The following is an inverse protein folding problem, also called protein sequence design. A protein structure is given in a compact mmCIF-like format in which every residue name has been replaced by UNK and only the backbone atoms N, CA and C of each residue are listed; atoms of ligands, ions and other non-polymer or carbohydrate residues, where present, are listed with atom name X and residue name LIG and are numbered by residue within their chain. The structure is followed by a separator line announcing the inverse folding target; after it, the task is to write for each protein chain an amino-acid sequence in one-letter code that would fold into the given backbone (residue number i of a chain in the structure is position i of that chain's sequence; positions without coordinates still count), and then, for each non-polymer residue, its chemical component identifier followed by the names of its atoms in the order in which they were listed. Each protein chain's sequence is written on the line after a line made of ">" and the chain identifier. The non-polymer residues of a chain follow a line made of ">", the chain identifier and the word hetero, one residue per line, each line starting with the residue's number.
data_IF_228390790582
#
_entry.id   IF_228390790582
#
_cell.length_a   1.000
_cell.length_b   1.000
_cell.length_c   1.000
_cell.angle_alpha   90.00
_cell.angle_beta   90.00
_cell.angle_gamma   90.00
#
_symmetry.space_group_name_H-M   'P 1'
#
loop_
_entity.id
_entity.type
_entity.pdbx_description
1 polymer ?
#
# COMPACT_ATOMS: atom_id res chain seq x y z
N UNK A 1 12.29 35.51 -37.91
CA UNK A 1 12.52 34.72 -38.32
C UNK A 1 11.71 33.08 -38.89
N UNK A 2 12.03 32.45 -39.46
CA UNK A 2 11.24 30.82 -39.40
C UNK A 2 11.80 30.55 -38.97
N UNK A 3 10.94 29.52 -37.97
CA UNK A 3 11.19 28.62 -37.08
C UNK A 3 11.50 27.06 -37.63
N UNK A 4 12.87 26.67 -38.04
CA UNK A 4 13.64 25.70 -38.26
C UNK A 4 12.84 24.03 -37.84
N UNK A 5 13.13 23.11 -38.19
CA UNK A 5 12.64 21.66 -37.79
C UNK A 5 13.18 21.26 -36.64
N UNK A 6 14.25 22.07 -36.16
CA UNK A 6 15.74 21.94 -35.04
C UNK A 6 14.91 22.46 -34.13
N UNK A 7 14.50 23.71 -34.14
CA UNK A 7 13.86 24.66 -33.30
C UNK A 7 12.53 24.19 -32.39
N UNK A 8 11.49 23.29 -33.59
CA UNK A 8 10.15 22.95 -33.14
C UNK A 8 10.62 21.37 -32.20
N UNK A 9 11.78 21.12 -32.90
CA UNK A 9 11.89 19.62 -32.05
C UNK A 9 12.26 20.10 -30.58
N UNK A 10 13.42 20.97 -30.39
CA UNK A 10 13.40 21.66 -29.15
C UNK A 10 12.51 21.80 -28.42
N UNK A 11 11.43 23.19 -28.74
CA UNK A 11 10.32 23.58 -28.50
C UNK A 11 9.45 22.45 -28.15
N UNK A 12 9.32 21.15 -28.85
CA UNK A 12 8.52 19.79 -28.63
C UNK A 12 9.60 19.32 -27.03
N UNK A 13 10.12 19.04 -27.18
CA UNK A 13 11.12 18.20 -25.89
C UNK A 13 11.07 19.06 -24.79
N UNK A 14 11.36 20.68 -24.70
CA UNK A 14 10.93 21.53 -23.67
C UNK A 14 9.40 21.73 -22.87
N UNK A 15 8.26 21.39 -24.33
CA UNK A 15 6.77 21.67 -23.96
C UNK A 15 6.61 19.88 -23.66
N UNK A 16 7.18 18.74 -23.95
CA UNK A 16 7.16 17.61 -23.23
C UNK A 16 5.83 16.73 -24.25
N UNK A 17 5.90 17.37 -25.23
CA UNK A 17 4.59 17.36 -25.89
C UNK A 17 5.32 16.23 -26.98
N UNK A 18 4.83 15.22 -27.53
CA UNK A 18 4.41 14.17 -28.53
C UNK A 18 3.83 13.39 -29.25
N UNK A 19 3.93 13.66 -30.78
CA UNK A 19 2.72 13.63 -31.84
C UNK A 19 2.60 12.30 -31.80
N UNK A 20 0.95 12.23 -32.06
CA UNK A 20 0.36 10.85 -32.01
C UNK A 20 -0.49 11.09 -32.98
N UNK A 21 -0.32 10.08 -34.05
CA UNK A 21 -1.66 10.26 -34.73
C UNK A 21 -2.53 8.92 -34.63
N UNK A 22 -4.54 9.19 -34.90
CA UNK A 22 -5.28 8.44 -34.38
C UNK A 22 -5.34 7.11 -35.46
N UNK A 23 -6.24 5.77 -35.55
CA UNK A 23 -6.70 5.30 -36.30
C UNK A 23 -7.28 5.71 -37.95
N UNK A 24 -7.88 7.02 -37.99
CA UNK A 24 -8.51 8.00 -38.48
C UNK A 24 -7.54 9.00 -38.96
N UNK A 25 -6.25 8.87 -39.01
CA UNK A 25 -5.76 9.90 -39.20
C UNK A 25 -5.39 11.14 -38.69
N UNK A 26 -5.88 11.69 -37.64
CA UNK A 26 -6.24 13.05 -36.59
C UNK A 26 -4.97 12.92 -35.78
N UNK A 27 -4.13 13.93 -35.94
CA UNK A 27 -3.07 14.25 -35.66
C UNK A 27 -3.09 14.83 -34.46
N UNK A 28 -2.68 14.51 -32.65
CA UNK A 28 -2.83 14.82 -31.67
C UNK A 28 -1.71 14.83 -31.34
N UNK A 29 -1.53 15.76 -29.83
CA UNK A 29 -0.12 15.13 -28.55
C UNK A 29 -0.14 15.00 -27.64
N UNK A 30 0.29 14.06 -26.97
CA UNK A 30 0.48 13.53 -25.66
C UNK A 30 1.79 14.16 -24.92
N UNK A 31 1.39 14.23 -23.33
CA UNK A 31 2.31 14.60 -22.43
C UNK A 31 1.73 16.22 -22.11
N UNK A 32 2.62 16.31 -21.38
CA UNK A 32 2.58 17.80 -20.49
C UNK A 32 2.39 18.38 -21.91
N UNK A 33 1.36 20.24 -21.43
CA UNK A 33 1.43 21.00 -22.85
C UNK A 33 1.58 22.21 -22.02
N UNK A 34 2.77 23.01 -22.21
CA UNK A 34 2.84 24.35 -22.00
C UNK A 34 1.40 25.43 -22.61
N UNK A 35 1.21 26.51 -21.49
CA UNK A 35 -0.26 27.23 -21.77
C UNK A 35 -0.18 27.88 -22.99
N UNK A 36 1.05 27.74 -24.27
CA UNK A 36 0.98 28.17 -25.63
C UNK A 36 0.73 27.17 -26.36
N UNK A 37 0.80 26.02 -26.41
CA UNK A 37 1.14 24.39 -27.13
C UNK A 37 0.22 24.83 -27.75
N UNK A 38 -1.38 24.97 -27.49
CA UNK A 38 -2.13 25.08 -28.55
C UNK A 38 -2.58 26.03 -29.52
N UNK A 39 -1.84 27.14 -29.30
CA UNK A 39 -1.83 28.05 -30.32
C UNK A 39 -0.54 27.70 -31.53
N UNK A 40 0.32 26.88 -31.06
CA UNK A 40 1.45 26.64 -32.14
C UNK A 40 1.30 25.38 -32.39
N UNK A 41 0.18 24.79 -32.37
CA UNK A 41 -0.23 23.64 -32.36
C UNK A 41 -0.52 23.01 -33.81
N UNK A 42 -1.02 24.06 -34.34
CA UNK A 42 -0.77 23.62 -36.02
C UNK A 42 0.03 24.30 -36.82
N UNK A 43 0.80 25.01 -36.34
CA UNK A 43 2.01 25.30 -37.54
C UNK A 43 2.88 24.46 -36.91
N UNK A 44 3.02 23.69 -36.11
CA UNK A 44 3.99 22.34 -35.45
C UNK A 44 3.48 21.08 -36.67
N UNK A 45 2.13 21.14 -36.87
CA UNK A 45 1.85 20.06 -37.76
C UNK A 45 2.36 20.40 -38.90
N UNK A 46 1.75 21.62 -39.35
CA UNK A 46 2.43 21.69 -40.65
C UNK A 46 4.02 22.12 -40.83
N UNK A 47 4.69 22.57 -40.30
CA UNK A 47 5.91 22.81 -40.32
C UNK A 47 6.59 21.64 -40.37
N UNK A 48 6.60 20.71 -39.32
CA UNK A 48 6.79 18.89 -38.87
C UNK A 48 6.45 18.18 -40.36
N UNK A 49 5.42 18.60 -41.12
CA UNK A 49 4.89 17.80 -42.10
C UNK A 49 4.02 16.58 -41.96
N UNK A 50 3.89 16.85 -40.37
CA UNK A 50 3.04 15.67 -39.85
C UNK A 50 1.61 15.42 -40.35
N UNK A 51 2.07 14.05 -41.18
CA UNK A 51 0.17 13.74 -41.58
C UNK A 51 -0.16 12.00 -41.53
N UNK A 52 1.07 11.37 -41.18
CA UNK A 52 0.68 9.54 -41.52
C UNK A 52 1.48 9.31 -39.65
N UNK A 53 1.36 7.85 -39.61
CA UNK A 53 1.80 7.46 -38.53
C UNK A 53 2.98 7.39 -38.60
N UNK A 54 3.76 6.90 -39.29
CA UNK A 54 5.43 7.03 -39.70
C UNK A 54 5.97 8.13 -39.36
N UNK A 55 5.52 9.58 -39.77
CA UNK A 55 5.40 10.83 -39.58
C UNK A 55 5.77 11.15 -38.21
N UNK A 56 4.49 11.04 -37.41
CA UNK A 56 4.04 11.39 -36.17
C UNK A 56 5.38 10.05 -35.50
N UNK A 57 5.85 8.68 -35.50
CA UNK A 57 6.61 8.06 -35.17
C UNK A 57 8.30 8.70 -35.35
N UNK A 58 8.64 9.23 -36.42
CA UNK A 58 9.65 9.94 -36.31
C UNK A 58 9.94 10.49 -35.61
N UNK A 59 9.45 11.94 -36.11
CA UNK A 59 9.08 12.90 -34.83
C UNK A 59 9.38 12.86 -33.51
N UNK A 60 8.03 11.77 -32.96
CA UNK A 60 8.49 11.24 -31.60
C UNK A 60 10.16 10.66 -31.41
N UNK A 61 10.63 9.51 -32.39
CA UNK A 61 11.55 9.25 -32.04
C UNK A 61 12.52 10.35 -31.80
N UNK A 62 12.54 11.52 -32.64
CA UNK A 62 14.10 12.71 -32.65
C UNK A 62 13.73 13.27 -31.27
N UNK A 63 12.17 13.59 -30.92
CA UNK A 63 12.29 14.08 -29.44
C UNK A 63 12.77 13.62 -28.09
N UNK A 64 12.54 11.95 -28.65
CA UNK A 64 12.70 10.90 -27.58
C UNK A 64 14.53 11.21 -27.55
N UNK A 65 15.10 11.18 -28.70
CA UNK A 65 17.07 11.52 -28.83
C UNK A 65 17.49 12.53 -28.10
N UNK A 66 16.66 13.71 -28.70
CA UNK A 66 17.08 15.19 -27.89
C UNK A 66 16.96 15.31 -26.35
N UNK A 67 15.70 14.49 -26.17
CA UNK A 67 15.51 14.53 -24.59
C UNK A 67 16.31 13.43 -24.04
N UNK A 68 16.96 12.71 -24.59
CA UNK A 68 17.63 11.50 -24.04
C UNK A 68 19.35 12.71 -23.94
N UNK A 69 19.56 12.98 -24.73
CA UNK A 69 20.55 13.69 -24.48
C UNK A 69 20.60 15.21 -23.04
N UNK A 70 19.55 15.31 -23.06
CA UNK A 70 19.70 16.29 -22.05
C UNK A 70 18.95 15.66 -20.47
N UNK A 71 19.08 14.17 -20.49
CA UNK A 71 18.98 13.87 -19.11
C UNK A 71 20.14 13.67 -18.76
N UNK A 72 20.13 13.93 -17.48
CA UNK A 72 21.19 13.91 -16.38
C UNK A 72 21.76 12.42 -15.83
N UNK A 73 20.95 11.35 -16.34
CA UNK A 73 21.13 10.38 -15.15
C UNK A 73 20.62 9.29 -16.70
N UNK A 74 21.69 8.28 -16.29
CA UNK A 74 22.30 7.60 -17.57
C UNK A 74 20.58 5.59 -17.40
N UNK A 75 19.91 5.67 -18.47
CA UNK A 75 19.10 4.46 -18.24
C UNK A 75 19.70 3.57 -17.24
N UNK A 76 18.68 2.56 -16.71
CA UNK A 76 19.09 1.41 -15.98
C UNK A 76 19.68 0.36 -16.52
N UNK A 77 19.53 0.15 -17.71
CA UNK A 77 20.03 -0.67 -19.03
C UNK A 77 21.25 -0.43 -19.17
N UNK A 78 21.67 0.88 -18.72
CA UNK A 78 23.05 1.13 -19.36
C UNK A 78 23.88 1.33 -18.20
N UNK A 79 23.60 0.67 -16.60
CA UNK A 79 24.19 0.87 -15.70
C UNK A 79 25.17 -0.47 -15.75
N UNK A 80 25.98 -0.28 -14.83
CA UNK A 80 26.70 -2.21 -14.01
C UNK A 80 25.95 -2.98 -14.11
N UNK A 81 26.01 -4.40 -14.48
CA UNK A 81 24.75 -5.34 -14.55
C UNK A 81 24.33 -5.71 -12.86
N UNK A 82 25.68 -5.04 -12.23
CA UNK A 82 25.37 -5.72 -10.64
C UNK A 82 24.89 -4.73 -9.99
N UNK A 83 24.88 -3.35 -10.27
CA UNK A 83 23.88 -2.30 -10.16
C UNK A 83 22.77 -2.51 -10.02
N UNK A 84 21.95 -2.45 -11.28
CA UNK A 84 20.78 -2.97 -11.80
C UNK A 84 19.89 -3.78 -11.00
N UNK A 85 18.55 -3.09 -10.34
CA UNK A 85 17.60 -3.99 -9.42
C UNK A 85 17.53 -4.92 -9.08
N UNK A 86 17.23 -6.20 -10.56
CA UNK A 86 16.67 -7.39 -10.60
C UNK A 86 17.76 -8.69 -10.77
N UNK A 87 19.16 -7.88 -11.34
CA UNK A 87 20.41 -8.63 -11.59
C UNK A 87 20.97 -8.66 -10.08
N UNK A 88 20.87 -7.66 -9.55
CA UNK A 88 21.06 -7.58 -8.01
C UNK A 88 20.51 -8.76 -7.01
N UNK A 89 18.76 -8.55 -7.23
CA UNK A 89 18.22 -9.31 -6.90
C UNK A 89 18.81 -10.94 -7.17
N UNK A 90 18.77 -11.35 -8.36
CA UNK A 90 19.02 -12.61 -8.90
C UNK A 90 20.49 -13.15 -8.25
N UNK A 91 21.61 -11.96 -8.29
CA UNK A 91 22.71 -12.04 -7.67
C UNK A 91 22.95 -12.36 -6.19
N UNK A 92 22.45 -11.37 -5.58
CA UNK A 92 22.57 -11.64 -3.75
C UNK A 92 21.87 -12.10 -2.56
N UNK A 93 20.55 -12.14 -3.55
CA UNK A 93 19.17 -12.70 -2.82
C UNK A 93 17.92 -11.78 -2.82
N UNK A 94 17.24 -11.46 -2.34
CA UNK A 94 16.21 -10.47 -2.30
C UNK A 94 16.44 -9.83 -0.45
N UNK A 95 16.56 -10.62 0.38
CA UNK A 95 17.05 -10.46 1.46
C UNK A 95 18.53 -9.67 1.49
N UNK A 96 19.07 -9.01 0.84
CA UNK A 96 20.45 -8.35 0.77
C UNK A 96 20.24 -7.31 -0.54
N UNK A 97 19.03 -7.06 -1.14
CA UNK A 97 18.81 -5.91 -2.08
C UNK A 97 18.09 -4.63 -1.02
N UNK A 98 18.93 -3.55 -1.54
CA UNK A 98 18.49 -2.32 -0.77
C UNK A 98 16.42 -2.15 -0.79
N UNK A 99 15.87 -1.51 -0.10
CA UNK A 99 14.44 -1.56 -0.21
C UNK A 99 14.12 -0.43 -1.21
N UNK A 100 15.26 0.41 -1.36
CA UNK A 100 14.57 1.16 -3.34
C UNK A 100 15.11 0.83 -3.97
N UNK A 101 15.63 -0.26 -4.41
CA UNK A 101 15.77 -1.36 -5.75
C UNK A 101 14.38 -2.37 -5.87
N UNK A 102 14.11 -3.02 -4.59
CA UNK A 102 13.18 -3.53 -4.63
C UNK A 102 11.93 -2.58 -4.86
N UNK A 103 11.32 -1.54 -4.56
CA UNK A 103 10.63 -0.97 -4.74
C UNK A 103 10.74 -0.76 -6.36
N UNK A 104 11.75 -0.45 -6.93
CA UNK A 104 12.35 0.27 -8.23
C UNK A 104 12.21 -1.25 -9.33
N UNK A 105 11.81 -2.56 -8.80
CA UNK A 105 11.53 -3.76 -9.61
C UNK A 105 10.27 -3.52 -9.69
N UNK A 106 9.35 -3.46 -8.48
CA UNK A 106 7.94 -3.31 -8.18
C UNK A 106 7.36 -2.06 -9.66
N UNK A 107 7.87 -1.32 -9.39
CA UNK A 107 7.66 0.15 -10.36
C UNK A 107 8.22 -0.02 -11.60
N UNK A 108 9.11 -1.15 -11.90
CA UNK A 108 9.46 -1.43 -13.34
C UNK A 108 10.00 0.08 -14.33
N UNK A 109 9.35 0.71 -14.22
CA UNK A 109 9.47 1.79 -15.08
C UNK A 109 9.96 3.39 -14.48
N UNK A 110 10.59 4.34 -15.13
CA UNK A 110 10.95 5.38 -14.32
C UNK A 110 9.66 6.22 -15.06
N UNK A 111 10.03 7.48 -15.17
CA UNK A 111 9.54 8.52 -15.56
C UNK A 111 10.07 9.25 -17.11
N UNK A 112 9.22 9.01 -17.92
CA UNK A 112 10.34 9.11 -19.64
C UNK A 112 10.15 10.59 -19.39
N UNK A 113 8.85 11.30 -18.57
CA UNK A 113 9.00 12.94 -19.06
C UNK A 113 9.91 13.79 -18.47
N UNK A 114 10.82 13.37 -17.40
CA UNK A 114 12.20 13.95 -16.74
C UNK A 114 13.27 13.15 -16.92
N UNK A 115 12.87 12.20 -17.43
CA UNK A 115 14.58 10.63 -17.23
C UNK A 115 14.63 10.36 -16.17
N UNK A 116 13.58 10.77 -14.87
CA UNK A 116 13.64 9.95 -13.37
C UNK A 116 13.38 8.27 -13.83
N UNK A 117 14.60 7.33 -13.73
CA UNK A 117 14.22 5.98 -12.79
C UNK A 117 13.75 5.09 -12.27
N UNK A 118 13.08 4.26 -12.51
CA UNK A 118 12.27 3.36 -11.25
C UNK A 118 13.11 3.66 -10.22
N UNK A 119 14.02 3.74 -9.74
CA UNK A 119 14.93 4.06 -8.62
C UNK A 119 14.53 5.19 -7.75
N UNK A 120 14.78 6.01 -8.80
CA UNK A 120 14.38 7.37 -8.34
C UNK A 120 13.22 7.72 -7.93
N UNK A 121 12.09 6.71 -8.78
CA UNK A 121 10.81 7.10 -8.28
C UNK A 121 10.51 6.40 -6.62
N UNK A 122 11.17 5.11 -6.61
CA UNK A 122 11.14 4.47 -5.55
C UNK A 122 11.61 5.27 -4.49
N UNK A 123 12.83 6.23 -4.29
CA UNK A 123 13.41 7.36 -3.50
C UNK A 123 12.41 8.22 -3.17
N UNK A 124 11.82 8.51 -3.90
CA UNK A 124 10.62 9.96 -4.19
C UNK A 124 9.61 9.47 -3.07
N UNK A 125 9.24 7.87 -3.08
CA UNK A 125 8.42 7.26 -2.47
C UNK A 125 8.84 7.43 -0.75
N UNK A 126 10.42 6.99 -0.78
CA UNK A 126 10.45 6.56 0.62
C UNK A 126 10.84 7.87 1.57
N UNK A 127 11.14 8.79 0.30
CA UNK A 127 11.46 10.34 1.11
C UNK A 127 10.23 11.12 1.35
N UNK A 128 9.17 10.72 0.97
CA UNK A 128 7.64 11.53 0.79
C UNK A 128 7.47 10.60 2.41
N UNK A 129 6.85 9.17 2.45
CA UNK A 129 6.54 9.14 3.01
C UNK A 129 7.15 7.77 3.84
N UNK A 130 8.36 8.29 4.27
CA UNK A 130 9.35 7.82 5.12
C UNK A 130 9.62 5.87 5.06
N UNK A 131 9.07 5.14 5.12
CA UNK A 131 8.74 3.40 5.02
C UNK A 131 8.02 3.17 4.46
N UNK A 132 7.76 2.10 4.90
CA UNK A 132 6.96 1.19 4.38
C UNK A 132 5.34 1.27 4.82
N UNK A 133 5.31 1.90 6.21
CA UNK A 133 4.42 1.46 7.00
C UNK A 133 3.46 2.85 6.24
N UNK A 134 4.22 3.72 5.98
CA UNK A 134 3.72 5.04 5.60
C UNK A 134 3.35 5.42 4.25
N UNK A 135 3.54 4.28 3.39
CA UNK A 135 3.58 4.00 1.93
C UNK A 135 2.36 3.46 1.88
N UNK A 136 1.96 2.01 2.98
CA UNK A 136 0.92 1.66 3.17
C UNK A 136 -0.24 2.39 3.84
N UNK A 137 0.22 3.64 4.35
CA UNK A 137 -1.11 4.08 4.76
C UNK A 137 -1.46 5.29 3.73
N UNK A 138 -0.58 5.43 3.03
CA UNK A 138 -1.35 6.46 1.63
C UNK A 138 -2.22 5.72 0.91
N UNK A 139 -2.74 6.40 0.42
CA UNK A 139 -4.28 6.68 -0.44
C UNK A 139 -3.73 6.48 -1.83
N UNK A 140 -4.12 5.79 -3.22
CA UNK A 140 -3.68 5.38 -3.99
C UNK A 140 -2.95 7.20 -4.88
N UNK A 141 -4.56 7.63 -4.02
CA UNK A 141 -4.11 9.71 -4.70
C UNK A 141 -3.02 9.84 -4.16
N UNK A 142 -2.28 9.77 -2.71
CA UNK A 142 -1.57 10.43 -1.91
C UNK A 142 -0.32 9.60 -2.82
N UNK A 143 -0.26 8.44 -3.22
CA UNK A 143 1.16 7.92 -4.02
C UNK A 143 1.06 8.34 -5.36
N UNK A 144 0.02 9.04 -6.26
CA UNK A 144 0.09 9.51 -7.24
C UNK A 144 0.01 11.20 -7.45
N UNK A 145 0.36 11.84 -6.35
CA UNK A 145 0.69 12.77 -6.33
C UNK A 145 1.80 13.00 -6.15
N UNK A 146 2.95 11.61 -6.38
CA UNK A 146 4.29 12.16 -6.90
C UNK A 146 4.82 11.60 -8.61
N UNK A 147 5.05 13.02 -9.19
CA UNK A 147 5.47 13.17 -10.36
C UNK A 147 6.33 11.73 -10.87
N UNK A 148 5.34 11.26 -11.57
CA UNK A 148 6.15 10.13 -12.54
C UNK A 148 5.76 8.63 -11.83
N UNK A 149 4.46 8.24 -10.55
CA UNK A 149 3.47 7.59 -10.73
C UNK A 149 2.21 7.66 -10.51
N UNK A 150 1.56 7.48 -11.62
CA UNK A 150 0.38 7.26 -12.20
C UNK A 150 -0.63 5.95 -11.22
N UNK A 151 -1.79 6.08 -11.70
CA UNK A 151 -2.98 4.76 -10.86
C UNK A 151 -1.89 3.41 -10.98
N UNK A 152 -1.78 3.24 -12.49
CA UNK A 152 -0.92 2.17 -12.43
C UNK A 152 -0.01 1.88 -11.74
N UNK A 153 1.08 2.75 -11.36
CA UNK A 153 2.32 1.93 -10.32
C UNK A 153 1.70 2.42 -8.87
N UNK A 154 0.91 2.96 -8.63
CA UNK A 154 0.58 3.33 -7.29
C UNK A 154 0.00 1.62 -6.53
N UNK A 155 -1.58 2.05 -7.62
CA UNK A 155 -1.94 0.01 -7.51
C UNK A 155 -1.39 -1.08 -7.25
N UNK A 156 -0.06 -0.86 -8.28
CA UNK A 156 1.13 -2.17 -8.02
C UNK A 156 1.73 -1.98 -7.08
N UNK A 157 2.40 -0.55 -6.28
CA UNK A 157 2.74 -1.07 -5.02
C UNK A 157 1.60 -1.22 -4.04
N UNK A 158 0.19 -0.67 -3.42
CA UNK A 158 -0.61 -1.06 -2.90
C UNK A 158 -0.78 -2.84 -2.91
N UNK A 159 -0.77 -3.75 -4.59
CA UNK A 159 -1.34 -4.64 -4.02
C UNK A 159 -0.28 -5.47 -3.61
N UNK A 160 1.37 -5.24 -3.85
CA UNK A 160 2.65 -5.70 -3.31
C UNK A 160 2.91 -5.65 -1.74
N UNK A 161 1.97 -4.51 -0.84
CA UNK A 161 2.04 -4.64 0.44
C UNK A 161 0.99 -5.27 0.90
N UNK A 162 -0.01 -5.48 -0.02
CA UNK A 162 -1.38 -6.01 0.97
C UNK A 162 -1.42 -7.74 0.70
N UNK A 163 -0.62 -8.26 -0.13
CA UNK A 163 0.27 -9.89 -0.80
C UNK A 163 1.16 -9.82 0.66
N UNK A 164 1.99 -8.97 0.90
CA UNK A 164 2.89 -9.17 2.17
C UNK A 164 1.51 -9.43 3.32
N UNK A 165 0.79 -8.42 3.75
CA UNK A 165 -0.11 -8.81 4.61
C UNK A 165 -1.23 -10.06 4.99
N UNK A 166 -1.62 -10.45 3.63
CA UNK A 166 -2.03 -11.96 3.99
C UNK A 166 -1.38 -12.62 3.60
N UNK A 167 -0.06 -12.74 3.73
CA UNK A 167 1.15 -13.93 3.82
C UNK A 167 1.11 -14.26 5.26
N UNK A 168 1.19 -13.02 5.88
CA UNK A 168 1.10 -13.31 7.49
C UNK A 168 -0.36 -14.02 7.98
N UNK A 169 -1.16 -13.01 7.45
CA UNK A 169 -2.47 -13.98 7.94
C UNK A 169 -2.87 -15.34 7.48
N UNK A 170 -2.45 -15.50 6.44
CA UNK A 170 -2.04 -17.03 5.96
C UNK A 170 -1.71 -18.01 6.82
N UNK A 171 0.00 -17.61 7.11
CA UNK A 171 0.75 -17.92 8.83
C UNK A 171 -0.23 -18.17 9.43
N UNK A 172 -0.96 -17.39 10.07
CA UNK A 172 -1.37 -17.19 11.26
C UNK A 172 -3.25 -18.52 11.19
N UNK A 173 -3.52 -18.46 9.84
CA UNK A 173 -5.06 -19.29 10.15
C UNK A 173 -4.49 -21.10 9.76
N UNK A 174 -3.42 -20.80 9.53
CA UNK A 174 -3.34 -22.34 9.79
C UNK A 174 -3.74 -23.17 11.12
N UNK A 175 -4.31 -23.77 11.65
CA UNK A 175 -5.17 -24.40 12.97
C UNK A 175 -4.67 -24.47 13.58
N UNK A 176 -4.27 -22.70 14.42
CA UNK A 176 -2.89 -23.35 15.64
C UNK A 176 -4.01 -23.45 16.58
N UNK A 177 -3.90 -24.50 17.89
CA UNK A 177 -4.66 -24.28 18.75
C UNK A 177 -3.97 -23.26 19.81
N UNK A 178 -4.43 -22.05 20.49
CA UNK A 178 -4.29 -21.13 21.09
C UNK A 178 -4.12 -21.88 23.00
N UNK A 179 -2.99 -22.05 23.05
CA UNK A 179 -3.10 -23.16 24.25
C UNK A 179 -2.59 -22.41 25.22
N UNK A 180 -1.69 -20.91 25.27
CA UNK A 180 -1.18 -20.15 26.15
C UNK A 180 -0.89 -18.73 25.51
N UNK A 181 -0.79 -17.48 26.17
CA UNK A 181 -1.11 -16.39 26.43
C UNK A 181 -0.05 -16.08 24.78
N UNK A 182 1.56 -16.66 24.96
CA UNK A 182 2.46 -16.39 23.47
C UNK A 182 1.77 -16.85 22.37
N UNK A 183 1.09 -17.79 22.60
CA UNK A 183 0.18 -18.50 21.09
C UNK A 183 -0.87 -17.49 20.79
N UNK A 184 -1.38 -16.79 21.54
CA UNK A 184 -2.39 -15.90 21.35
C UNK A 184 -2.16 -14.61 20.80
N UNK A 185 -0.80 -14.08 21.51
CA UNK A 185 -0.51 -12.71 20.82
C UNK A 185 0.25 -13.39 20.05
N UNK A 186 0.93 -14.15 19.85
CA UNK A 186 1.57 -14.81 18.33
C UNK A 186 0.28 -14.87 17.34
N UNK A 187 -0.79 -15.11 17.64
CA UNK A 187 -2.09 -14.92 16.41
C UNK A 187 -2.54 -13.91 15.98
N UNK A 188 -2.51 -12.81 17.37
CA UNK A 188 -3.31 -11.53 17.08
C UNK A 188 -1.95 -11.10 16.46
N UNK A 189 -0.68 -11.00 16.69
CA UNK A 189 0.26 -10.06 15.88
C UNK A 189 0.75 -11.17 14.36
N UNK A 190 0.14 -11.92 14.19
CA UNK A 190 0.56 -11.91 12.46
C UNK A 190 -1.29 -12.05 12.05
N UNK A 191 -2.33 -12.14 12.29
CA UNK A 191 -3.51 -11.76 11.84
C UNK A 191 -4.14 -10.82 11.99
N UNK A 192 -3.68 -9.82 12.90
CA UNK A 192 -4.33 -8.66 12.94
C UNK A 192 -3.65 -8.29 12.85
N UNK A 193 -2.48 -7.92 13.06
CA UNK A 193 -1.43 -6.41 13.60
C UNK A 193 -1.04 -6.13 12.19
N UNK A 194 -0.62 -7.05 11.19
CA UNK A 194 -0.91 -6.01 9.67
C UNK A 194 -1.68 -4.59 9.34
N UNK A 195 -3.35 -5.07 10.00
CA UNK A 195 -3.76 -4.01 9.38
C UNK A 195 -4.57 -3.24 10.30
N UNK A 196 -4.16 -4.01 11.92
CA UNK A 196 -4.50 -2.74 13.12
C UNK A 196 -3.84 -1.66 13.60
N UNK A 197 -2.48 -1.90 13.74
CA UNK A 197 -1.73 -1.12 14.56
C UNK A 197 -1.27 0.27 13.94
N UNK A 198 -1.64 0.29 12.49
CA UNK A 198 -1.26 1.48 11.90
C UNK A 198 -3.09 2.48 11.48
N UNK A 199 -3.77 1.63 11.90
CA UNK A 199 -5.42 2.18 12.13
C UNK A 199 -5.14 3.42 12.41
N UNK A 200 -5.67 4.69 11.83
CA UNK A 200 -6.38 5.65 12.30
C UNK A 200 -8.03 5.43 13.08
N UNK A 201 -8.72 4.18 12.74
CA UNK A 201 -9.67 3.46 13.43
C UNK A 201 -9.72 2.77 14.69
N UNK A 202 -10.28 2.84 15.98
CA UNK A 202 -10.40 1.96 16.41
C UNK A 202 -11.42 0.38 16.03
N UNK A 203 -10.92 -0.72 15.90
CA UNK A 203 -11.24 -1.55 15.61
C UNK A 203 -11.66 -2.73 16.36
N UNK A 204 -12.78 -3.30 17.02
CA UNK A 204 -12.87 -4.60 18.62
C UNK A 204 -13.41 -6.03 17.59
N UNK A 205 -12.68 -6.57 17.71
CA UNK A 205 -12.75 -8.23 16.82
C UNK A 205 -12.92 -8.96 18.25
N UNK A 206 -13.61 -10.33 17.63
CA UNK A 206 -13.59 -11.56 18.27
C UNK A 206 -12.98 -12.79 17.92
N UNK A 207 -11.92 -13.51 18.11
CA UNK A 207 -11.46 -14.46 17.97
C UNK A 207 -12.55 -15.94 18.44
N UNK A 208 -13.08 -16.77 17.58
CA UNK A 208 -14.41 -17.88 18.04
C UNK A 208 -13.30 -19.08 18.12
N UNK A 209 -13.30 -19.93 19.06
CA UNK A 209 -12.55 -20.97 19.45
C UNK A 209 -13.33 -22.16 20.05
N UNK A 210 -12.99 -23.24 19.52
CA UNK A 210 -13.58 -24.42 19.97
C UNK A 210 -12.94 -24.99 20.95
N UNK A 211 -13.67 -26.26 21.18
CA UNK A 211 -13.23 -26.84 22.74
C UNK A 211 -11.89 -26.96 23.03
N UNK A 212 -10.84 -27.19 22.22
CA UNK A 212 -9.92 -27.78 21.65
C UNK A 212 -8.66 -26.09 22.10
N UNK A 213 -9.56 -24.86 22.10
CA UNK A 213 -8.91 -23.78 21.54
C UNK A 213 -8.45 -23.67 20.10
N UNK A 214 -9.03 -23.96 18.96
CA UNK A 214 -8.66 -24.34 17.97
C UNK A 214 -9.46 -22.94 17.26
N UNK A 215 -8.93 -22.05 16.78
CA UNK A 215 -9.83 -21.17 15.61
C UNK A 215 -10.82 -21.40 15.60
N UNK A 216 -11.85 -21.45 15.29
CA UNK A 216 -12.89 -21.96 14.46
C UNK A 216 -13.10 -20.75 13.12
N UNK A 217 -13.47 -19.48 13.55
CA UNK A 217 -13.78 -18.00 12.86
C UNK A 217 -12.91 -16.88 13.77
N UNK A 218 -13.18 -15.85 12.64
CA UNK A 218 -12.69 -14.05 13.39
C UNK A 218 -13.71 -13.45 13.00
N UNK A 219 -14.40 -12.84 13.98
CA UNK A 219 -15.45 -11.65 13.39
C UNK A 219 -15.12 -10.35 13.89
N UNK A 220 -14.80 -8.94 12.95
CA UNK A 220 -15.06 -7.48 13.15
C UNK A 220 -16.36 -7.18 13.51
N UNK A 221 -16.39 -6.51 14.62
CA UNK A 221 -17.98 -6.14 15.79
C UNK A 221 -18.26 -4.69 15.32
N UNK A 222 -17.34 -4.27 15.51
CA UNK A 222 -16.84 -2.52 15.21
C UNK A 222 -16.35 -2.13 13.71
N UNK A 223 -16.93 -1.57 13.31
CA UNK A 223 -16.50 -0.56 12.24
C UNK A 223 -16.24 0.93 12.82
N UNK A 224 -14.49 1.48 13.37
CA UNK A 224 -14.15 2.33 13.39
C UNK A 224 -15.20 3.72 14.00
N UNK A 225 -15.65 3.44 14.92
CA UNK A 225 -16.28 4.72 15.29
C UNK A 225 -14.99 5.26 16.67
N UNK A 226 -15.37 6.98 16.21
CA UNK A 226 -14.20 7.66 16.86
C UNK A 226 -14.55 7.15 19.27
N UNK A 227 -15.68 7.10 19.16
CA UNK A 227 -16.07 6.57 20.30
C UNK A 227 -15.77 5.13 20.74
N UNK A 228 -15.14 4.51 21.54
CA UNK A 228 -15.00 3.43 22.45
C UNK A 228 -16.50 2.72 22.88
N UNK A 229 -17.27 3.35 22.70
CA UNK A 229 -18.69 3.01 23.53
C UNK A 229 -19.71 2.52 23.11
N UNK A 230 -19.07 1.44 21.66
CA UNK A 230 -20.08 0.65 20.93
C UNK A 230 -19.88 -1.07 20.57
N UNK A 231 -19.41 -1.41 21.51
CA UNK A 231 -19.23 -2.85 21.33
C UNK A 231 -20.43 -3.48 22.23
N UNK A 232 -21.23 -4.61 21.88
CA UNK A 232 -22.82 -4.94 22.76
C UNK A 232 -22.14 -6.53 22.97
N UNK A 233 -22.32 -6.58 24.48
CA UNK A 233 -22.49 -8.49 24.89
C UNK A 233 -23.15 -9.02 24.05
N UNK A 234 -24.49 -8.47 23.28
CA UNK A 234 -25.32 -8.94 22.69
C UNK A 234 -25.13 -9.62 21.19
N UNK A 235 -24.47 -8.79 20.93
CA UNK A 235 -23.51 -9.58 19.32
C UNK A 235 -22.49 -10.36 19.55
N UNK A 236 -21.21 -10.27 20.31
CA UNK A 236 -20.47 -11.17 20.96
C UNK A 236 -20.97 -12.08 21.14
N UNK A 237 -22.19 -12.33 21.95
CA UNK A 237 -23.02 -13.66 22.39
C UNK A 237 -23.71 -14.27 21.08
N UNK A 238 -24.49 -13.96 20.47
CA UNK A 238 -24.73 -13.73 19.09
C UNK A 238 -23.64 -14.59 18.05
N UNK A 239 -22.86 -13.69 18.10
CA UNK A 239 -21.79 -14.68 17.04
C UNK A 239 -21.06 -15.87 17.45
N UNK A 240 -20.83 -15.92 19.08
CA UNK A 240 -20.30 -16.83 19.81
C UNK A 240 -21.24 -17.95 19.38
N UNK A 241 -22.41 -18.04 19.72
CA UNK A 241 -23.01 -19.11 19.88
C UNK A 241 -23.87 -19.13 18.29
N UNK A 242 -23.72 -18.77 17.35
CA UNK A 242 -23.87 -18.99 15.92
C UNK A 242 -22.99 -20.03 15.69
N UNK A 243 -21.63 -19.27 15.61
CA UNK A 243 -20.48 -20.69 15.24
C UNK A 243 -19.96 -21.78 15.85
N UNK A 244 -21.24 -21.71 16.92
CA UNK A 244 -21.20 -22.79 18.09
C UNK A 244 -20.15 -22.87 19.01
N UNK A 245 -18.87 -21.45 19.24
CA UNK A 245 -17.62 -21.49 19.72
C UNK A 245 -17.86 -21.93 21.57
N UNK A 246 -16.92 -22.50 22.02
CA UNK A 246 -16.46 -22.92 23.30
C UNK A 246 -15.81 -21.73 24.44
N UNK A 247 -15.25 -20.95 23.42
CA UNK A 247 -14.25 -19.58 23.98
C UNK A 247 -14.38 -18.38 23.07
N UNK A 248 -13.76 -17.55 23.72
CA UNK A 248 -13.66 -16.40 22.55
C UNK A 248 -12.36 -15.54 23.19
N UNK A 249 -11.76 -14.95 22.54
CA UNK A 249 -10.73 -14.06 22.71
C UNK A 249 -11.26 -12.34 22.05
N UNK A 250 -10.79 -11.50 23.21
CA UNK A 250 -11.10 -10.02 22.40
C UNK A 250 -9.96 -9.10 21.80
N UNK A 251 -10.17 -8.94 20.83
CA UNK A 251 -9.19 -7.54 20.51
C UNK A 251 -9.33 -6.48 19.76
N UNK A 252 -8.51 -5.98 20.60
CA UNK A 252 -8.61 -4.01 19.66
C UNK A 252 -8.17 -3.40 19.39
N UNK A 253 -8.10 -2.10 18.52
CA UNK A 253 -6.73 -1.47 19.10
C UNK A 253 -6.69 0.11 19.34
N UNK A 254 -6.16 1.42 20.04
CA UNK A 254 -6.12 1.93 19.76
C UNK A 254 -5.27 2.87 18.65
N UNK A 255 -6.44 3.85 18.53
CA UNK A 255 -5.87 4.93 16.72
C UNK A 255 -4.10 5.73 17.56
N UNK A 256 -4.33 5.74 18.91
CA UNK A 256 -2.80 6.50 19.45
C UNK A 256 -1.68 5.16 19.44
N UNK A 257 -1.76 4.03 19.59
CA UNK A 257 -1.01 2.74 19.36
C UNK A 257 -0.76 2.62 20.97
N UNK A 258 -1.10 3.20 22.09
CA UNK A 258 -0.86 2.94 23.61
C UNK A 258 -1.82 1.90 24.05
N UNK A 259 -1.60 1.52 24.73
CA UNK A 259 -1.74 -0.10 25.36
C UNK A 259 -2.84 0.00 26.44
N UNK A 260 -2.49 0.52 27.14
CA UNK A 260 -2.96 0.71 28.74
C UNK A 260 -5.14 0.70 28.13
N UNK A 261 -5.27 -0.10 29.14
CA UNK A 261 -7.06 0.12 28.51
C UNK A 261 -7.62 1.38 29.36
N UNK A 262 -8.88 1.65 29.06
CA UNK A 262 -9.22 2.82 29.54
C UNK A 262 -10.05 2.34 30.67
N UNK A 263 -10.96 2.97 31.34
CA UNK A 263 -12.01 2.59 32.43
C UNK A 263 -13.40 2.01 31.06
N UNK A 264 -13.28 2.37 30.36
CA UNK A 264 -14.61 1.71 29.27
C UNK A 264 -13.78 0.71 28.86
N UNK A 265 -12.88 0.23 28.54
CA UNK A 265 -12.20 -1.05 28.09
C UNK A 265 -12.89 -1.88 29.25
N UNK A 266 -12.16 -1.65 30.36
CA UNK A 266 -12.47 -2.59 31.52
C UNK A 266 -13.84 -3.00 32.18
N UNK A 267 -14.79 -2.06 31.82
CA UNK A 267 -16.38 -2.32 31.82
C UNK A 267 -17.05 -2.62 31.13
N UNK A 268 -16.21 -2.64 29.51
CA UNK A 268 -17.18 -3.47 28.42
C UNK A 268 -16.49 -4.82 28.54
N UNK A 269 -15.53 -5.23 29.30
CA UNK A 269 -14.29 -6.66 29.25
C UNK A 269 -15.18 -7.36 30.23
N UNK A 270 -15.69 -6.56 31.50
CA UNK A 270 -16.68 -7.34 31.89
C UNK A 270 -18.01 -7.39 32.37
N UNK A 271 -18.50 -6.57 31.76
CA UNK A 271 -19.80 -7.10 30.77
C UNK A 271 -19.95 -8.09 29.62
N UNK A 272 -19.00 -8.20 29.15
CA UNK A 272 -18.65 -8.98 28.03
C UNK A 272 -18.34 -10.72 28.74
N UNK A 273 -17.61 -10.66 29.77
CA UNK A 273 -17.22 -12.16 30.45
C UNK A 273 -18.24 -12.59 31.50
N UNK A 274 -19.61 -11.56 31.67
CA UNK A 274 -20.72 -11.79 32.58
C UNK A 274 -21.87 -12.42 31.55
N UNK A 275 -22.08 -11.62 30.50
CA UNK A 275 -22.50 -12.10 29.94
C UNK A 275 -22.91 -13.60 28.51
N UNK A 276 -21.07 -13.87 28.53
CA UNK A 276 -20.75 -15.16 27.81
C UNK A 276 -20.37 -16.11 28.50
N UNK A 277 -20.68 -15.80 29.85
CA UNK A 277 -20.92 -17.29 31.52
C UNK A 277 -21.95 -17.68 31.41
N UNK A 278 -23.23 -16.75 31.42
CA UNK A 278 -24.55 -17.16 31.07
C UNK A 278 -25.12 -18.45 29.85
N UNK A 279 -24.48 -18.11 28.96
CA UNK A 279 -24.45 -18.67 28.03
C UNK A 279 -23.05 -20.08 27.94
N UNK A 280 -22.48 -20.74 28.56
CA UNK A 280 -21.52 -20.98 29.06
C UNK A 280 -20.27 -20.90 27.76
N UNK A 281 -20.34 -19.81 27.40
CA UNK A 281 -18.74 -19.11 26.59
C UNK A 281 -17.74 -18.54 27.61
N UNK A 282 -16.45 -19.05 27.61
CA UNK A 282 -15.63 -18.41 28.01
C UNK A 282 -14.93 -17.43 27.24
N UNK A 283 -14.52 -16.51 28.01
CA UNK A 283 -13.50 -15.38 27.48
C UNK A 283 -12.03 -15.76 27.83
N UNK A 284 -11.28 -16.58 27.15
CA UNK A 284 -9.99 -16.63 27.45
C UNK A 284 -9.25 -15.39 27.93
N UNK A 285 -9.42 -14.52 26.78
CA UNK A 285 -8.02 -13.27 27.24
C UNK A 285 -9.13 -11.87 26.57
N UNK A 286 -8.45 -10.91 26.35
CA UNK A 286 -8.83 -9.68 25.73
C UNK A 286 -7.33 -8.78 25.72
N UNK A 287 -6.90 -8.68 24.39
CA UNK A 287 -5.71 -8.14 24.00
C UNK A 287 -5.91 -6.65 23.22
N UNK A 288 -5.41 -5.83 23.68
CA UNK A 288 -5.25 -4.56 23.25
C UNK A 288 -3.93 -4.59 22.34
N UNK A 289 -4.02 -4.21 20.88
CA UNK A 289 -2.82 -4.22 20.57
C UNK A 289 -2.36 -2.81 19.84
N UNK A 290 -1.13 -2.91 20.35
CA UNK A 290 -0.10 -1.36 20.11
C UNK A 290 0.44 -1.01 18.80
N UNK A 291 1.11 -0.04 19.33
CA UNK A 291 2.02 0.22 17.69
C UNK A 291 3.15 -0.31 17.36
N UNK A 292 3.98 -0.91 18.31
CA UNK A 292 5.31 -1.86 17.85
C UNK A 292 4.74 -3.37 17.97
N UNK A 293 6.01 -4.46 17.51
CA UNK A 293 5.80 -5.99 17.63
C UNK A 293 5.40 -6.22 19.14
N UNK A 294 5.95 -5.67 20.27
CA UNK A 294 5.82 -6.03 21.49
C UNK A 294 5.13 -5.44 22.02
N UNK A 295 4.32 -4.46 21.90
CA UNK A 295 3.09 -3.70 22.66
C UNK A 295 2.29 -4.36 22.17
N UNK A 296 1.70 -5.07 23.57
CA UNK A 296 0.26 -5.55 23.73
C UNK A 296 0.11 -5.78 25.22
N UNK A 297 -1.55 -5.67 25.42
CA UNK A 297 -2.22 -5.63 26.92
C UNK A 297 -3.10 -6.80 26.61
N UNK A 298 -2.73 -7.56 27.86
CA UNK A 298 -3.15 -9.01 28.07
C UNK A 298 -4.08 -8.76 29.36
N UNK A 299 -4.96 -8.71 29.39
CA UNK A 299 -5.96 -8.78 30.67
C UNK A 299 -6.06 -10.05 31.21
N UNK A 300 -5.44 -11.11 30.93
CA UNK A 300 -5.70 -12.40 31.28
C UNK A 300 -4.04 -12.20 32.15
N UNK A 301 -3.02 -11.65 31.57
CA UNK A 301 -1.37 -11.60 31.90
C UNK A 301 -1.73 -10.59 33.06
N UNK A 302 -2.89 -9.65 33.68
CA UNK A 302 -2.58 -8.53 34.39
C UNK A 302 -4.06 -8.80 35.52
N UNK A 303 -4.21 -10.12 35.16
CA UNK A 303 -5.20 -10.82 36.40
C UNK A 303 -6.46 -9.69 36.29
N UNK A 304 -7.11 -9.27 34.94
CA UNK A 304 -8.25 -8.62 35.05
C UNK A 304 -9.21 -9.62 34.07
N UNK A 305 -9.29 -10.84 34.06
CA UNK A 305 -9.74 -12.03 33.85
C UNK A 305 -9.78 -13.44 34.04
#
# INVERSE_FOLDING_TARGET
>A
MDETEEDLIDYLVKSKAYPVCSKFGKISFTGPKDKFFDKKKDEIIKKLKLKTKEDCGRIRELVKEESAKLRTTKPIKKWVKEDRPREMLIKVGSENVPLTKLLAIILRTGNSFDGSSAEDLARKLLDKFRDLRGIDQASVDDLCSIKGIGMAKGVQVKSALEIGKRFYRENAEIKKRLSNVESVIGFVRDFYGPYLRDSKKEFFNIILLDRKNKVIDTKELTKGSVNASIVDPLEIVREATRETASSIILVHNHPSGEVDPSGDDIETTDRVVKACDLVNVRVLDHIIIGKNLEDYFSFMDKGLI
#
